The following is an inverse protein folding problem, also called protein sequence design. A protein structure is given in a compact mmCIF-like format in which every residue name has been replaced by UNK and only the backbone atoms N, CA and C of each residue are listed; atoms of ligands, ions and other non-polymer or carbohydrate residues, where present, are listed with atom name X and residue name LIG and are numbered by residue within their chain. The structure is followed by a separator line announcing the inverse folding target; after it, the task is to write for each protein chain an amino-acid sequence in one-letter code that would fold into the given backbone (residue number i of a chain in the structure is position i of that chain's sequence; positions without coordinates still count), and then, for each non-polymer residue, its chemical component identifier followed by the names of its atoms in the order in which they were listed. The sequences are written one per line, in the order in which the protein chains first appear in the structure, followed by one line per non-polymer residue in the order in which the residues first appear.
data_IF_499314714406
#
_entry.id   IF_499314714406
#
_cell.length_a   1.000
_cell.length_b   1.000
_cell.length_c   1.000
_cell.angle_alpha   90.00
_cell.angle_beta   90.00
_cell.angle_gamma   90.00
#
_symmetry.space_group_name_H-M   'P 1'
#
loop_
_entity.id
_entity.type
_entity.pdbx_description
1 polymer ?
#
# COMPACT_ATOMS: atom_id res chain seq x y z
N UNK A 1 -8.71 0.26 20.76
CA UNK A 1 -8.33 0.60 19.45
C UNK A 1 -7.53 1.91 19.59
N UNK A 2 -8.55 3.24 19.74
CA UNK A 2 -8.21 4.34 19.44
C UNK A 2 -7.79 4.81 20.19
N UNK A 3 -7.20 4.36 21.62
CA UNK A 3 -6.11 4.98 22.78
C UNK A 3 -5.42 4.37 22.02
N UNK A 4 -4.68 3.08 21.24
CA UNK A 4 -3.46 2.38 20.61
C UNK A 4 -3.18 3.57 19.94
N UNK A 5 -3.90 3.42 18.39
CA UNK A 5 -3.38 4.30 17.72
C UNK A 5 -2.91 5.69 18.01
N UNK A 6 -4.01 6.73 19.27
CA UNK A 6 -3.64 7.60 19.80
C UNK A 6 -2.63 7.69 20.16
N UNK A 7 -1.86 6.65 21.31
CA UNK A 7 -0.83 6.44 21.60
C UNK A 7 0.79 6.43 20.84
N UNK A 8 0.47 5.52 20.07
CA UNK A 8 1.33 5.08 18.82
C UNK A 8 1.62 6.34 17.44
N UNK A 9 0.72 7.09 17.46
CA UNK A 9 0.99 7.78 16.12
C UNK A 9 1.13 9.69 17.08
N UNK A 10 0.78 9.94 18.12
CA UNK A 10 0.09 11.29 18.74
C UNK A 10 -0.52 11.92 17.68
N UNK A 11 -1.79 11.49 17.31
CA UNK A 11 -2.79 11.92 16.95
C UNK A 11 -4.25 11.06 16.45
N UNK A 12 -5.70 11.74 16.49
CA UNK A 12 -6.85 11.55 16.83
C UNK A 12 -7.16 10.92 15.59
N UNK A 13 -8.05 9.24 15.69
CA UNK A 13 -8.94 8.34 14.45
C UNK A 13 -9.88 8.12 14.79
N UNK A 14 -10.62 8.10 13.96
CA UNK A 14 -11.79 7.75 13.86
C UNK A 14 -11.81 6.30 13.45
N UNK A 15 -12.25 5.70 14.53
CA UNK A 15 -12.21 3.97 14.19
C UNK A 15 -13.62 3.29 14.39
N UNK A 16 -13.79 2.71 13.38
CA UNK A 16 -15.25 2.11 12.97
C UNK A 16 -15.69 0.75 13.66
N UNK A 17 -17.03 0.03 13.76
CA UNK A 17 -16.65 -1.12 14.47
C UNK A 17 -16.65 -2.12 14.03
N UNK A 18 -15.83 -2.97 15.13
CA UNK A 18 -14.84 -4.00 15.06
C UNK A 18 -15.60 -5.22 14.35
N UNK A 19 -15.46 -6.15 13.44
CA UNK A 19 -15.71 -7.10 13.08
C UNK A 19 -15.16 -8.39 13.71
N UNK A 20 -15.21 -9.50 14.17
CA UNK A 20 -14.87 -10.51 14.77
C UNK A 20 -14.90 -11.45 13.04
N UNK A 21 -13.46 -11.65 12.90
CA UNK A 21 -13.54 -13.16 11.69
C UNK A 21 -13.30 -14.18 12.44
N UNK A 22 -14.72 -15.38 12.14
CA UNK A 22 -14.60 -16.47 12.70
C UNK A 22 -13.27 -17.32 12.76
N UNK A 23 -12.56 -17.69 14.21
CA UNK A 23 -12.42 -18.83 14.43
C UNK A 23 -12.82 -20.68 13.96
N UNK A 24 -12.25 -21.25 13.02
CA UNK A 24 -11.98 -22.42 12.82
C UNK A 24 -11.34 -23.56 12.99
N UNK A 25 -11.73 -24.48 13.43
CA UNK A 25 -10.73 -25.73 13.04
C UNK A 25 -9.01 -25.45 14.04
N UNK A 26 -9.42 -24.82 14.87
CA UNK A 26 -8.43 -24.55 15.92
C UNK A 26 -7.16 -23.29 15.51
N UNK A 27 -7.95 -22.72 14.45
CA UNK A 27 -7.75 -21.65 14.33
C UNK A 27 -7.95 -20.29 14.79
N UNK A 28 -7.06 -19.09 15.80
CA UNK A 28 -7.69 -18.20 17.03
C UNK A 28 -8.23 -17.07 16.08
N UNK A 29 -9.35 -16.97 17.14
CA UNK A 29 -10.54 -15.72 16.32
C UNK A 29 -9.58 -14.21 16.28
N UNK A 30 -9.72 -13.58 14.99
CA UNK A 30 -9.06 -12.52 14.88
C UNK A 30 -9.96 -11.20 14.85
N UNK A 31 -9.84 -10.20 15.59
CA UNK A 31 -10.87 -9.14 15.40
C UNK A 31 -10.33 -8.08 14.47
N UNK A 32 -11.12 -7.38 13.80
CA UNK A 32 -10.41 -6.56 12.83
C UNK A 32 -11.49 -5.46 12.80
N UNK A 33 -10.72 -3.95 12.59
CA UNK A 33 -11.39 -3.10 12.43
C UNK A 33 -11.18 -1.99 11.27
N UNK A 34 -11.59 -0.92 10.94
CA UNK A 34 -10.99 -0.14 9.87
C UNK A 34 -10.96 1.47 11.06
N UNK A 35 -9.91 1.64 10.56
CA UNK A 35 -9.66 3.26 10.75
C UNK A 35 -9.17 4.32 9.91
N UNK A 36 -9.31 5.88 10.48
CA UNK A 36 -8.50 6.90 9.70
C UNK A 36 -8.60 7.53 10.51
N UNK A 37 -7.78 8.87 9.77
CA UNK A 37 -7.38 9.71 11.05
C UNK A 37 -8.12 10.64 10.80
N UNK A 38 -9.00 11.48 11.88
CA UNK A 38 -10.03 12.59 11.76
C UNK A 38 -9.43 13.47 10.70
N UNK A 39 -8.43 13.65 10.36
CA UNK A 39 -7.98 14.96 9.49
C UNK A 39 -7.98 14.35 8.24
N UNK A 40 -8.23 13.07 7.42
CA UNK A 40 -8.36 12.40 6.60
C UNK A 40 -9.02 10.86 6.27
N UNK A 41 -9.95 10.71 5.47
CA UNK A 41 -11.15 9.67 5.56
C UNK A 41 -10.75 8.81 4.21
N UNK A 42 -9.76 9.49 3.52
CA UNK A 42 -8.96 8.88 2.16
C UNK A 42 -7.94 7.89 2.76
N UNK A 43 -7.48 7.80 4.11
CA UNK A 43 -6.30 7.33 4.26
C UNK A 43 -6.82 6.20 5.76
N UNK A 44 -7.95 5.29 4.94
CA UNK A 44 -8.51 4.42 5.88
C UNK A 44 -7.46 3.45 5.50
N UNK A 45 -7.40 2.59 6.78
CA UNK A 45 -6.59 1.48 7.07
C UNK A 45 -7.15 0.65 7.79
N UNK A 46 -6.42 -0.67 7.99
CA UNK A 46 -6.70 -1.79 9.38
C UNK A 46 -6.24 -1.83 10.82
N UNK A 47 -7.02 -2.09 11.35
CA UNK A 47 -6.48 -2.69 12.81
C UNK A 47 -6.93 -4.21 12.87
N UNK A 48 -6.11 -4.70 13.60
CA UNK A 48 -5.82 -6.44 13.67
C UNK A 48 -5.55 -6.53 14.91
N UNK A 49 -6.43 -7.36 16.36
CA UNK A 49 -6.08 -7.72 17.23
C UNK A 49 -6.56 -9.17 17.07
N UNK A 50 -5.17 -10.22 17.08
CA UNK A 50 -5.85 -11.33 17.90
C UNK A 50 -6.44 -12.08 19.27
N UNK A 51 -7.13 -12.66 19.27
CA UNK A 51 -8.39 -12.50 20.37
C UNK A 51 -7.24 -13.05 21.78
N UNK A 52 -6.30 -14.15 21.74
CA UNK A 52 -5.68 -14.43 22.57
C UNK A 52 -3.85 -13.58 22.87
N UNK A 53 -4.09 -12.40 22.38
CA UNK A 53 -3.34 -10.99 22.21
C UNK A 53 -3.51 -10.40 22.44
N UNK A 54 -2.33 -9.65 23.73
CA UNK A 54 -2.86 -8.55 23.94
C UNK A 54 -2.38 -7.22 23.20
N UNK A 55 -1.81 -7.86 22.07
CA UNK A 55 -0.86 -6.57 21.36
C UNK A 55 -2.14 -6.25 20.13
N UNK A 56 -2.60 -5.33 19.26
CA UNK A 56 -2.92 -4.54 18.46
C UNK A 56 -1.59 -4.57 17.61
N UNK A 57 -1.88 -4.91 15.85
CA UNK A 57 -1.38 -4.82 14.68
C UNK A 57 -1.83 -3.98 13.88
N UNK A 58 -1.14 -2.83 12.95
CA UNK A 58 -1.95 -1.79 12.13
C UNK A 58 -1.16 -1.18 10.99
N UNK A 59 -2.19 -1.34 9.74
CA UNK A 59 -1.28 -1.00 8.69
C UNK A 59 -1.50 0.74 8.33
N UNK A 60 -1.50 1.33 9.23
CA UNK A 60 -1.34 2.74 9.12
C UNK A 60 0.06 3.09 7.97
N UNK A 61 1.40 2.87 8.41
CA UNK A 61 2.37 3.49 7.87
C UNK A 61 2.48 2.99 7.03
N UNK A 62 1.99 1.51 6.44
CA UNK A 62 1.97 1.02 5.33
C UNK A 62 0.81 1.70 4.11
N UNK A 63 -0.33 2.11 5.15
CA UNK A 63 -1.01 3.27 3.88
C UNK A 63 -0.67 4.62 3.83
N UNK A 64 0.19 5.01 4.58
CA UNK A 64 0.50 6.29 4.09
C UNK A 64 1.84 6.37 2.78
N UNK A 65 2.35 5.13 3.51
CA UNK A 65 3.64 4.84 2.47
C UNK A 65 2.97 4.28 0.93
N UNK A 66 2.25 3.82 0.80
CA UNK A 66 1.54 3.31 -0.32
C UNK A 66 0.84 4.46 -1.23
N UNK A 67 0.41 5.80 -0.65
CA UNK A 67 0.09 6.45 -0.91
C UNK A 67 1.23 7.77 -1.40
N UNK A 68 2.02 7.44 -0.70
CA UNK A 68 3.54 8.86 -1.04
C UNK A 68 3.97 7.63 -2.83
N UNK A 69 3.99 6.48 -2.59
CA UNK A 69 4.69 6.09 -3.74
C UNK A 69 3.82 5.62 -4.74
N UNK A 70 2.54 5.61 -4.72
CA UNK A 70 1.49 6.11 -5.80
C UNK A 70 1.59 7.33 -6.24
N UNK A 71 1.75 8.17 -5.54
CA UNK A 71 1.52 9.28 -6.14
C UNK A 71 3.04 9.86 -7.05
N UNK A 72 4.43 9.04 -6.06
CA UNK A 72 6.15 9.17 -6.99
C UNK A 72 5.39 8.28 -8.07
N UNK A 73 5.32 7.16 -7.94
CA UNK A 73 5.10 6.31 -9.23
C UNK A 73 4.36 6.99 -10.59
N UNK A 74 2.92 7.35 -10.36
CA UNK A 74 2.41 8.09 -10.89
C UNK A 74 2.78 9.19 -11.85
N UNK A 75 3.92 10.00 -11.22
CA UNK A 75 4.83 10.99 -11.49
C UNK A 75 5.67 10.44 -13.12
N UNK A 76 6.34 9.16 -12.63
CA UNK A 76 7.23 8.47 -13.47
C UNK A 76 6.60 7.96 -14.41
N UNK A 77 5.41 7.30 -14.64
CA UNK A 77 4.55 6.87 -15.33
C UNK A 77 3.98 7.69 -16.36
N UNK A 78 3.75 8.77 -16.22
CA UNK A 78 2.98 10.08 -17.32
C UNK A 78 4.42 10.93 -17.64
N UNK A 79 5.29 10.64 -16.83
CA UNK A 79 6.84 10.99 -17.58
C UNK A 79 6.75 10.65 -19.04
N UNK A 80 6.68 9.07 -18.76
CA UNK A 80 7.60 8.08 -19.52
C UNK A 80 5.87 7.40 -21.14
N UNK A 81 5.10 8.17 -20.97
CA UNK A 81 4.00 7.97 -21.70
C UNK A 81 4.06 8.51 -22.99
N UNK A 82 4.69 7.86 -24.16
CA UNK A 82 4.97 8.93 -25.12
C UNK A 82 3.75 9.60 -26.10
N UNK A 83 2.38 9.42 -25.90
CA UNK A 83 1.08 9.53 -26.52
C UNK A 83 -0.01 9.80 -25.43
N UNK A 84 -0.35 11.67 -26.01
CA UNK A 84 -1.31 11.91 -24.88
C UNK A 84 -2.77 11.24 -24.99
N UNK A 85 -2.56 9.96 -25.89
CA UNK A 85 -3.63 9.23 -25.93
C UNK A 85 -4.18 8.48 -24.86
N UNK A 86 -3.38 8.10 -23.81
CA UNK A 86 -3.38 7.33 -22.94
C UNK A 86 -3.10 8.09 -21.45
N UNK A 87 -4.38 7.40 -20.25
CA UNK A 87 -3.64 7.38 -19.12
C UNK A 87 -3.51 6.37 -18.33
N UNK A 88 -2.01 6.29 -17.83
CA UNK A 88 -1.57 5.65 -17.21
C UNK A 88 -1.88 6.11 -15.40
N UNK A 89 -2.60 4.77 -14.66
CA UNK A 89 -2.87 4.92 -13.53
C UNK A 89 -1.82 3.85 -12.50
N UNK A 90 -0.87 4.15 -12.04
CA UNK A 90 -0.22 3.02 -11.05
C UNK A 90 -0.77 3.66 -9.57
N UNK A 91 -0.98 2.50 -9.31
CA UNK A 91 -1.60 2.69 -7.94
C UNK A 91 -0.07 1.33 -7.24
N UNK A 92 -0.26 1.48 -5.82
CA UNK A 92 0.98 0.93 -5.15
C UNK A 92 -0.22 0.44 -3.27
N UNK A 93 0.31 -0.64 -3.79
CA UNK A 93 -0.19 -1.40 -1.87
C UNK A 93 1.14 -1.59 -1.27
N UNK A 94 1.04 -1.84 -0.02
CA UNK A 94 2.20 -1.85 0.52
C UNK A 94 1.88 -2.44 2.16
N UNK A 95 2.27 -3.92 1.92
CA UNK A 95 1.47 -4.48 3.36
C UNK A 95 2.70 -4.43 4.50
N UNK A 96 2.71 -4.35 5.73
CA UNK A 96 3.47 -4.61 6.67
C UNK A 96 3.45 -6.12 7.66
N UNK A 97 3.97 -6.90 7.04
CA UNK A 97 4.25 -8.35 8.16
C UNK A 97 4.73 -8.07 9.19
N UNK A 98 3.65 -9.04 10.18
CA UNK A 98 4.45 -9.06 11.25
C UNK A 98 6.17 -9.25 11.61
N UNK A 99 7.04 -8.43 12.57
CA UNK A 99 6.35 -8.12 13.52
C UNK A 99 6.88 -6.35 13.23
N UNK A 100 6.95 -6.06 12.24
CA UNK A 100 6.99 -4.29 11.19
C UNK A 100 5.12 -3.69 11.88
N UNK A 101 4.44 -4.68 11.54
CA UNK A 101 3.20 -3.72 12.04
C UNK A 101 3.23 -3.62 13.14
N UNK A 102 3.33 -3.97 14.35
CA UNK A 102 3.83 -3.62 15.86
C UNK A 102 4.52 -2.47 16.17
N UNK A 103 5.37 -2.39 15.15
CA UNK A 103 6.76 -1.22 15.62
C UNK A 103 5.82 0.25 15.48
N UNK A 104 7.03 0.86 16.16
CA UNK A 104 6.36 2.13 15.75
C UNK A 104 7.99 2.62 14.96
N UNK A 105 7.71 2.91 13.62
CA UNK A 105 8.15 2.89 12.44
C UNK A 105 8.11 4.62 12.66
N UNK A 106 9.90 5.09 12.32
CA UNK A 106 9.77 6.31 11.98
C UNK A 106 8.98 7.27 10.56
N UNK A 107 8.55 8.65 11.09
CA UNK A 107 7.17 9.11 10.14
C UNK A 107 7.66 8.69 8.64
N UNK A 108 9.00 8.93 8.42
CA UNK A 108 9.28 9.02 7.09
C UNK A 108 10.36 8.51 7.04
N UNK A 109 10.70 7.14 6.93
CA UNK A 109 11.81 5.87 6.10
C UNK A 109 11.46 6.13 4.92
N UNK A 110 12.98 6.07 4.06
CA UNK A 110 13.03 5.89 2.93
C UNK A 110 12.46 4.28 2.95
N UNK A 111 11.37 4.01 1.58
CA UNK A 111 10.68 2.84 1.15
C UNK A 111 11.86 1.69 0.80
N UNK A 112 12.99 1.98 0.35
CA UNK A 112 14.35 1.22 -0.10
C UNK A 112 14.76 0.52 1.28
N UNK A 113 14.73 1.49 2.26
CA UNK A 113 15.34 1.02 3.64
C UNK A 113 14.63 -0.39 4.23
N UNK A 114 13.23 -0.01 4.32
CA UNK A 114 12.60 -1.19 4.54
C UNK A 114 12.14 -2.06 3.98
N UNK A 115 12.12 -2.26 2.76
CA UNK A 115 12.29 -3.41 1.79
C UNK A 115 13.40 -4.20 1.95
N UNK A 116 14.39 -3.61 2.22
CA UNK A 116 15.91 -4.37 2.50
C UNK A 116 16.13 -5.58 3.89
N UNK A 117 15.26 -4.96 4.64
CA UNK A 117 15.15 -5.78 5.86
C UNK A 117 14.46 -7.12 5.42
N UNK A 118 15.45 -8.09 6.18
CA UNK A 118 14.79 -9.58 5.73
C UNK A 118 13.02 -10.16 5.80
N UNK A 119 12.62 -9.35 6.71
CA UNK A 119 11.05 -8.97 7.35
C UNK A 119 10.40 -7.84 6.25
N UNK A 120 11.09 -7.34 4.88
CA UNK A 120 10.64 -6.15 4.09
C UNK A 120 8.64 -6.15 4.68
N UNK A 121 8.61 -5.63 4.08
CA UNK A 121 6.78 -4.99 3.54
C UNK A 121 6.44 -6.12 2.57
N UNK A 122 5.68 -6.24 1.93
CA UNK A 122 5.16 -6.45 0.77
C UNK A 122 4.31 -5.75 -0.22
N UNK A 123 5.38 -4.89 -0.94
CA UNK A 123 5.25 -4.24 -2.18
C UNK A 123 5.05 -4.74 -3.61
N UNK A 124 3.66 -4.22 -3.53
CA UNK A 124 2.68 -4.46 -5.07
C UNK A 124 2.59 -3.52 -5.83
N UNK A 125 3.21 -3.41 -7.03
CA UNK A 125 2.74 -2.29 -7.88
C UNK A 125 1.75 -2.64 -9.07
N UNK A 126 0.57 -1.75 -9.03
CA UNK A 126 -0.44 -1.97 -10.26
C UNK A 126 -0.41 -1.16 -11.58
N UNK A 127 -0.21 -1.33 -12.37
CA UNK A 127 -0.62 -0.42 -14.26
C UNK A 127 -1.82 -0.90 -14.41
N UNK A 128 -2.47 0.16 -14.49
CA UNK A 128 -3.72 0.43 -15.20
C UNK A 128 -3.82 1.21 -15.86
N UNK A 129 -4.36 0.84 -17.48
CA UNK A 129 -4.22 1.65 -18.82
C UNK A 129 -5.69 1.76 -19.13
N UNK A 130 -6.22 2.89 -19.10
CA UNK A 130 -7.46 3.46 -19.87
C UNK A 130 -7.29 3.73 -21.44
N UNK A 131 -8.21 3.05 -22.39
CA UNK A 131 -7.66 3.48 -23.44
C UNK A 131 -8.51 4.59 -24.45
N UNK A 132 -8.47 5.75 -24.79
CA UNK A 132 -8.33 7.11 -24.91
C UNK A 132 -8.29 6.76 -27.34
N UNK A 133 -9.13 5.56 -27.58
CA UNK A 133 -9.27 5.24 -28.86
C UNK A 133 -8.32 5.35 -29.79
N UNK A 134 -8.28 4.12 -30.78
CA UNK A 134 -7.52 3.66 -31.83
C UNK A 134 -6.17 3.51 -31.37
N UNK A 135 -5.71 3.00 -30.40
CA UNK A 135 -4.13 2.82 -30.32
C UNK A 135 -3.72 1.48 -31.11
N UNK A 136 -3.05 0.83 -31.45
CA UNK A 136 -2.46 -0.18 -31.63
C UNK A 136 -1.43 -1.26 -30.18
N UNK A 137 -1.96 -2.59 -30.23
CA UNK A 137 -1.50 -3.18 -28.78
C UNK A 137 -0.29 -2.96 -28.43
N UNK A 138 0.59 -3.23 -29.96
CA UNK A 138 2.16 -2.80 -29.88
C UNK A 138 2.53 -1.62 -29.49
N UNK A 139 2.07 -0.66 -29.62
CA UNK A 139 2.38 1.08 -28.68
C UNK A 139 1.82 0.64 -27.39
N UNK A 140 0.66 -0.26 -26.92
CA UNK A 140 0.66 -0.25 -25.39
C UNK A 140 1.79 -1.43 -24.67
N UNK A 141 2.05 -2.27 -25.68
CA UNK A 141 3.59 -2.90 -24.79
C UNK A 141 4.71 -2.20 -24.60
N UNK A 142 5.11 -1.17 -25.89
CA UNK A 142 5.95 -0.18 -25.84
C UNK A 142 6.25 0.25 -24.85
N UNK A 143 5.00 1.01 -24.60
CA UNK A 143 5.17 2.10 -23.34
C UNK A 143 4.77 1.54 -22.19
N UNK A 144 4.39 0.63 -22.06
CA UNK A 144 4.67 -0.41 -20.47
C UNK A 144 5.67 -0.78 -20.03
N UNK A 145 6.43 -1.54 -21.30
CA UNK A 145 7.90 -1.92 -21.33
C UNK A 145 8.55 -1.02 -20.57
N UNK A 146 8.33 0.70 -21.32
CA UNK A 146 9.68 2.11 -20.70
C UNK A 146 8.76 2.46 -19.48
N UNK A 147 7.65 2.39 -18.64
CA UNK A 147 7.04 2.56 -17.40
C UNK A 147 7.86 1.47 -16.68
N UNK A 148 7.50 0.16 -17.06
CA UNK A 148 8.37 -1.12 -15.96
C UNK A 148 9.77 -0.51 -15.81
N UNK A 149 10.52 -0.46 -17.14
CA UNK A 149 11.97 0.31 -16.65
C UNK A 149 11.97 1.08 -16.04
N UNK A 150 11.64 2.07 -16.28
CA UNK A 150 11.47 3.43 -15.86
C UNK A 150 11.38 3.29 -13.81
N UNK A 151 10.36 2.44 -13.63
CA UNK A 151 10.17 1.85 -12.71
C UNK A 151 10.94 1.35 -11.95
N UNK A 152 12.13 0.66 -12.37
CA UNK A 152 12.44 -0.59 -11.95
C UNK A 152 14.05 0.02 -11.86
N UNK A 153 14.38 1.07 -12.66
CA UNK A 153 15.66 1.90 -12.45
C UNK A 153 15.81 2.61 -11.93
N UNK A 154 14.66 3.23 -10.75
CA UNK A 154 14.40 4.59 -10.31
C UNK A 154 13.97 3.53 -8.46
N UNK A 155 14.26 2.32 -8.32
CA UNK A 155 14.15 1.62 -6.88
C UNK A 155 13.42 0.49 -7.25
N UNK A 156 13.51 -0.69 -6.39
CA UNK A 156 12.57 -1.77 -6.25
C UNK A 156 12.51 -2.77 -6.99
N UNK A 157 13.01 -3.73 -6.61
CA UNK A 157 13.34 -5.19 -7.14
C UNK A 157 11.18 -5.02 -7.03
N UNK A 158 10.79 -4.82 -8.02
CA UNK A 158 9.04 -5.04 -8.00
C UNK A 158 8.76 -6.28 -8.22
N UNK A 159 8.26 -7.29 -7.17
CA UNK A 159 7.63 -8.30 -6.83
C UNK A 159 6.67 -8.52 -7.63
N UNK A 160 5.49 -7.72 -8.35
CA UNK A 160 4.68 -8.03 -9.29
C UNK A 160 4.02 -6.63 -10.29
N UNK A 161 4.10 -7.26 -11.20
CA UNK A 161 3.20 -6.08 -12.49
C UNK A 161 1.81 -6.89 -12.99
N UNK A 162 0.47 -6.17 -12.36
CA UNK A 162 -0.63 -6.87 -12.78
C UNK A 162 -0.78 -6.06 -13.89
N UNK A 163 -1.03 -6.55 -15.43
CA UNK A 163 -1.82 -5.57 -16.24
C UNK A 163 -2.98 -5.62 -16.43
N UNK A 164 -4.25 -4.91 -16.02
CA UNK A 164 -5.37 -5.12 -16.42
C UNK A 164 -6.20 -4.21 -17.75
#
# INVERSE_FOLDING_TARGET
MSNYLRKKYNQEFVVEEPSLSAAGLGVEGTWGVDAHPVSSKDTTFRIIKVENRNSFSDQYTAKIWSQRETARLNKIAQQNVANSKWNVKVSVEIYLVEPLADTALPDNPKVEEIIRQDYGPVYNVNLSYFELQNTSYDDIVCDMERIANSITNNSIKMSIITIL
#
